data_IF_426942988097
#
_entry.id   IF_426942988097
#
_cell.length_a   1.000
_cell.length_b   1.000
_cell.length_c   1.000
_cell.angle_alpha   90.00
_cell.angle_beta   90.00
_cell.angle_gamma   90.00
#
_symmetry.space_group_name_H-M   'P 1'
#
loop_
_entity.id
_entity.type
_entity.pdbx_description
1 polymer ?
#
# COMPACT_ATOMS: atom_id res chain seq x y z
N UNK A 1 -0.76 -12.42 -10.00
CA UNK A 1 -1.31 -12.78 -8.89
C UNK A 1 -0.41 -12.89 -7.45
N UNK A 2 -0.69 -12.17 -6.23
CA UNK A 2 -0.24 -11.87 -5.26
C UNK A 2 -0.96 -10.96 -4.48
N UNK A 3 -0.09 -10.91 -3.11
CA UNK A 3 -0.86 -10.13 -1.99
C UNK A 3 0.20 -9.90 -0.99
N UNK A 4 0.74 -8.90 -0.82
CA UNK A 4 1.92 -7.88 0.17
C UNK A 4 1.44 -8.05 1.48
N UNK A 5 0.28 -8.22 1.83
CA UNK A 5 -0.53 -7.92 3.37
C UNK A 5 -0.28 -6.17 3.49
N UNK A 6 -0.89 -5.77 4.57
CA UNK A 6 -0.30 -4.20 4.50
C UNK A 6 0.42 -3.76 4.44
N UNK A 7 0.59 -2.64 3.77
CA UNK A 7 1.79 -1.95 3.37
C UNK A 7 2.13 -0.93 4.27
N UNK A 8 3.73 -0.27 4.03
CA UNK A 8 3.93 1.07 5.15
C UNK A 8 3.81 2.09 4.38
N UNK A 9 3.72 3.28 5.26
CA UNK A 9 3.63 4.78 4.84
C UNK A 9 4.62 5.39 3.67
N UNK A 10 5.85 4.28 3.86
CA UNK A 10 6.78 5.13 2.80
C UNK A 10 7.58 5.78 3.89
N UNK A 11 8.97 6.09 3.12
CA UNK A 11 10.34 6.66 3.49
C UNK A 11 10.32 8.60 3.27
N UNK A 12 10.70 9.12 4.28
CA UNK A 12 10.92 10.63 4.34
C UNK A 12 12.02 11.13 4.37
N UNK A 13 12.46 12.48 3.84
CA UNK A 13 13.73 12.47 4.15
C UNK A 13 13.75 13.81 5.58
N UNK A 14 12.40 14.22 5.88
CA UNK A 14 12.14 15.07 6.60
C UNK A 14 10.71 14.52 7.02
N UNK A 15 10.89 14.55 8.61
CA UNK A 15 8.95 14.40 8.92
C UNK A 15 7.99 15.65 8.80
N UNK A 16 6.61 15.04 8.55
CA UNK A 16 5.78 15.10 8.16
C UNK A 16 4.39 15.20 9.26
N UNK A 17 3.97 16.52 9.54
CA UNK A 17 3.30 16.34 10.93
C UNK A 17 1.85 17.14 10.58
N UNK A 18 1.22 17.69 9.53
CA UNK A 18 0.32 18.05 9.47
C UNK A 18 0.17 17.90 7.57
N UNK A 19 -0.88 17.90 7.40
CA UNK A 19 -1.57 18.23 5.83
C UNK A 19 -0.69 19.31 5.22
N UNK A 20 -0.22 20.36 5.77
CA UNK A 20 0.45 21.87 5.42
C UNK A 20 1.96 20.85 4.72
N UNK A 21 2.57 20.12 5.61
CA UNK A 21 3.58 19.81 5.16
C UNK A 21 3.82 18.56 3.76
N UNK A 22 2.82 18.26 3.57
CA UNK A 22 2.76 17.34 2.03
C UNK A 22 2.54 18.52 1.03
N UNK A 23 2.47 19.52 1.08
CA UNK A 23 2.39 20.96 -0.42
C UNK A 23 3.58 20.91 -0.32
N UNK A 24 4.07 20.44 -1.53
CA UNK A 24 4.87 20.96 -2.70
C UNK A 24 6.04 19.73 -2.25
N UNK A 25 5.70 18.80 -1.65
CA UNK A 25 6.70 17.68 -1.51
C UNK A 25 6.47 16.86 -2.43
N UNK A 26 7.49 16.19 -3.41
CA UNK A 26 7.99 15.27 -4.33
C UNK A 26 7.93 14.11 -3.71
N UNK A 27 7.28 12.80 -4.04
CA UNK A 27 6.94 12.19 -3.75
C UNK A 27 6.29 11.28 -4.50
N UNK A 28 7.36 9.59 -4.65
CA UNK A 28 7.24 8.46 -5.48
C UNK A 28 5.96 8.15 -5.09
N UNK A 29 5.18 7.84 -5.95
CA UNK A 29 3.56 7.03 -5.18
C UNK A 29 2.99 6.92 -6.33
N UNK A 30 2.87 5.57 -6.96
CA UNK A 30 1.63 5.45 -8.27
C UNK A 30 0.26 5.15 -7.81
N UNK A 31 -0.56 4.81 -8.76
CA UNK A 31 -1.91 4.25 -8.70
C UNK A 31 -2.90 5.75 -7.72
N UNK A 32 -4.03 5.20 -7.14
CA UNK A 32 -5.11 5.85 -6.54
C UNK A 32 -4.53 6.97 -5.41
N UNK A 33 -3.32 5.98 -4.19
CA UNK A 33 -2.78 6.97 -3.33
C UNK A 33 -2.02 8.17 -4.12
N UNK A 34 -1.38 7.67 -4.92
CA UNK A 34 -0.91 9.37 -6.36
C UNK A 34 -1.75 10.11 -5.97
N UNK A 35 -2.84 9.57 -6.92
CA UNK A 35 -3.94 10.54 -7.33
C UNK A 35 -4.47 11.23 -5.89
N UNK A 36 -4.34 10.70 -4.63
CA UNK A 36 -5.17 11.08 -3.62
C UNK A 36 -3.95 12.24 -2.96
N UNK A 37 -2.52 11.76 -2.91
CA UNK A 37 -1.84 12.61 -2.54
C UNK A 37 -1.81 13.69 -3.23
N UNK A 38 -2.05 13.99 -4.23
CA UNK A 38 -2.08 14.99 -5.35
C UNK A 38 -3.27 16.32 -5.18
N UNK A 39 -4.29 15.58 -4.57
CA UNK A 39 -5.41 16.62 -4.23
C UNK A 39 -5.18 17.20 -2.64
N UNK A 40 -3.91 16.88 -2.27
CA UNK A 40 -3.17 17.05 -0.54
C UNK A 40 -2.25 17.88 -0.85
N UNK A 41 -1.63 18.60 -2.12
CA UNK A 41 -0.50 19.46 -2.82
C UNK A 41 0.74 18.55 -2.83
N UNK A 42 0.80 17.02 -2.78
CA UNK A 42 2.16 16.56 -3.32
C UNK A 42 2.07 16.45 -4.43
N UNK A 43 3.76 17.18 -4.95
CA UNK A 43 4.48 16.21 -6.44
C UNK A 43 4.67 15.34 -6.74
N UNK A 44 3.39 14.79 -7.08
CA UNK A 44 3.87 13.29 -7.29
C UNK A 44 4.65 12.65 -8.43
N UNK A 45 5.50 11.66 -8.22
CA UNK A 45 6.55 10.92 -9.31
C UNK A 45 6.24 9.87 -9.75
N UNK A 46 6.67 9.19 -10.96
CA UNK A 46 6.16 7.59 -10.77
C UNK A 46 7.94 7.28 -11.66
N UNK A 47 8.66 6.38 -10.83
CA UNK A 47 9.74 6.05 -10.85
C UNK A 47 9.74 4.18 -10.88
N UNK A 48 10.29 3.92 -12.04
CA UNK A 48 10.52 2.08 -11.70
C UNK A 48 11.33 2.09 -9.98
N UNK A 49 10.99 0.82 -9.60
CA UNK A 49 11.76 0.15 -8.31
C UNK A 49 13.11 0.81 -8.24
N UNK A 50 13.95 0.60 -8.95
CA UNK A 50 14.98 -0.12 -8.97
C UNK A 50 16.38 1.60 -8.99
N UNK A 51 15.08 2.46 -9.78
CA UNK A 51 15.53 4.12 -9.41
C UNK A 51 14.84 4.78 -8.39
N UNK A 52 14.32 4.11 -7.15
CA UNK A 52 13.74 5.00 -6.36
C UNK A 52 15.03 5.48 -5.25
N UNK A 53 15.58 4.81 -4.91
CA UNK A 53 16.91 4.75 -4.07
C UNK A 53 17.65 5.72 -4.49
N UNK A 54 18.25 6.32 -5.86
CA UNK A 54 19.39 6.70 -6.29
C UNK A 54 18.08 8.34 -6.14
N UNK A 55 17.36 8.23 -6.67
CA UNK A 55 16.05 9.87 -6.47
C UNK A 55 16.25 10.10 -5.12
N UNK A 56 15.85 9.76 -4.68
CA UNK A 56 15.87 10.16 -2.86
C UNK A 56 16.83 10.31 -2.12
N UNK A 57 18.43 9.34 -2.86
CA UNK A 57 19.52 10.22 -2.23
C UNK A 57 20.37 11.18 -2.93
N UNK A 58 19.80 11.69 -4.26
CA UNK A 58 20.01 12.41 -5.33
C UNK A 58 19.16 13.63 -4.37
N UNK A 59 18.06 13.38 -4.22
CA UNK A 59 16.94 14.58 -3.47
C UNK A 59 16.69 15.21 -4.79
N UNK A 60 16.24 14.44 -5.78
CA UNK A 60 15.16 14.75 -6.58
C UNK A 60 13.68 14.29 -6.04
N UNK A 61 13.49 13.54 -5.30
CA UNK A 61 12.25 13.10 -4.58
C UNK A 61 12.67 13.83 -2.88
N UNK A 62 11.95 13.88 -2.47
CA UNK A 62 11.85 13.90 -0.57
C UNK A 62 11.45 12.91 -0.04
N UNK A 63 10.23 12.12 -1.05
CA UNK A 63 9.76 11.12 -0.20
C UNK A 63 9.38 9.87 -1.47
N UNK A 64 9.19 8.49 -0.74
CA UNK A 64 8.78 7.33 -1.54
C UNK A 64 8.60 6.60 -0.97
N UNK A 65 7.16 5.66 -1.38
CA UNK A 65 6.29 4.42 -1.10
C UNK A 65 6.70 3.40 -2.12
N UNK A 66 7.31 2.19 -1.53
CA UNK A 66 6.99 0.64 -1.94
C UNK A 66 6.45 -0.11 -1.48
N UNK A 67 6.93 -0.99 -1.03
CA UNK A 67 6.33 -2.33 -0.19
C UNK A 67 5.99 -1.81 1.25
N UNK A 68 6.72 -2.29 1.81
CA UNK A 68 7.16 -2.90 3.35
C UNK A 68 8.28 -3.10 3.74
N UNK A 69 9.00 -3.76 5.35
CA UNK A 69 10.14 -3.79 5.72
C UNK A 69 11.28 -4.43 5.11
N UNK A 70 10.65 -5.81 4.49
CA UNK A 70 11.48 -6.63 3.47
C UNK A 70 12.30 -6.18 2.28
N UNK A 71 11.26 -6.06 1.67
CA UNK A 71 10.99 -4.82 0.33
C UNK A 71 12.03 -3.68 0.56
N UNK A 72 12.00 -3.04 1.47
CA UNK A 72 12.58 -1.55 1.93
C UNK A 72 13.63 -1.83 1.81
N UNK A 73 14.41 -2.20 3.17
CA UNK A 73 15.53 -2.77 3.05
C UNK A 73 16.42 -3.30 2.25
N UNK A 74 15.98 -4.15 1.27
CA UNK A 74 16.38 -4.62 -0.26
C UNK A 74 16.80 -3.59 -1.03
N UNK A 75 15.98 -2.55 -0.54
CA UNK A 75 15.81 -1.37 -1.65
C UNK A 75 17.09 0.00 -1.26
N UNK A 76 17.25 -0.36 0.01
CA UNK A 76 18.36 0.09 0.92
C UNK A 76 17.50 1.66 1.45
N UNK A 77 16.22 2.23 1.10
CA UNK A 77 15.70 3.41 1.01
C UNK A 77 15.90 3.89 2.60
N UNK A 78 16.25 3.24 3.45
CA UNK A 78 16.71 3.26 4.83
C UNK A 78 18.07 4.51 4.75
N UNK A 79 19.07 4.35 4.25
CA UNK A 79 20.38 4.87 3.44
C UNK A 79 20.22 6.32 3.26
N UNK A 80 18.73 6.64 2.55
CA UNK A 80 18.68 8.19 2.30
C UNK A 80 17.04 8.66 2.59
N UNK A 81 16.39 8.00 3.17
CA UNK A 81 15.69 8.71 4.32
C UNK A 81 15.24 7.88 5.71
N UNK A 82 15.03 8.74 6.67
CA UNK A 82 15.34 8.08 8.21
C UNK A 82 13.64 8.03 8.40
N UNK A 83 12.64 8.76 8.32
CA UNK A 83 11.08 8.57 8.91
C UNK A 83 10.50 7.46 7.90
N UNK A 84 10.36 6.61 8.66
CA UNK A 84 9.38 5.42 7.89
C UNK A 84 8.18 5.28 8.53
N UNK A 85 7.32 6.12 7.49
CA UNK A 85 5.99 6.44 7.79
C UNK A 85 4.60 5.31 8.00
N UNK A 86 3.97 5.05 9.24
CA UNK A 86 2.90 4.11 9.07
C UNK A 86 1.43 4.40 9.08
N UNK A 87 -0.22 4.19 9.17
CA UNK A 87 0.09 3.11 7.73
C UNK A 87 0.06 3.57 6.43
N UNK A 88 0.63 2.50 5.75
CA UNK A 88 0.20 2.88 3.99
C UNK A 88 -1.16 2.61 3.96
N UNK A 89 -2.18 3.86 3.88
CA UNK A 89 -3.33 3.75 3.94
C UNK A 89 -4.17 3.79 2.72
N UNK A 90 -2.96 3.97 1.41
CA UNK A 90 -3.42 3.42 -0.02
C UNK A 90 -3.86 2.04 -0.51
N UNK A 91 -2.97 1.46 0.37
CA UNK A 91 -2.53 -0.19 0.30
C UNK A 91 -2.88 -1.15 1.49
N UNK A 92 -4.00 -1.06 1.90
CA UNK A 92 -4.24 -1.86 3.12
C UNK A 92 -4.04 -3.18 2.89
N UNK A 93 -3.92 -3.93 1.59
CA UNK A 93 -4.10 -4.94 1.79
C UNK A 93 -4.28 -5.47 -0.26
N UNK A 94 -3.05 -4.78 -0.88
CA UNK A 94 -3.19 -4.88 -2.34
C UNK A 94 -3.00 -6.36 -2.96
N UNK A 95 -3.87 -6.12 -3.78
CA UNK A 95 -3.60 -7.73 -4.45
C UNK A 95 -3.09 -7.96 -6.03
N UNK A 96 -1.82 -8.33 -5.98
CA UNK A 96 -1.19 -8.24 -7.24
C UNK A 96 -1.76 -9.07 -8.57
N UNK A 97 -1.92 -9.14 -9.52
CA UNK A 97 -2.41 -9.65 -10.90
C UNK A 97 -1.91 -10.53 -11.58
N UNK A 98 -2.28 -11.44 -12.00
CA UNK A 98 -1.78 -12.58 -13.26
C UNK A 98 -3.02 -12.10 -14.70
N UNK A 99 -2.38 -11.48 -15.49
CA UNK A 99 -3.24 -11.12 -16.83
C UNK A 99 -2.55 -11.89 -17.52
N UNK A 100 -3.48 -12.93 -18.45
CA UNK A 100 -3.18 -13.96 -19.43
C UNK A 100 -4.06 -13.29 -20.69
N UNK A 101 -3.48 -13.35 -21.82
CA UNK A 101 -3.88 -13.35 -23.28
C UNK A 101 -5.34 -13.98 -23.63
N UNK A 102 -6.59 -13.23 -23.75
CA UNK A 102 -7.78 -13.82 -23.72
C UNK A 102 -7.29 -15.16 -24.70
N UNK A 103 -7.18 -15.26 -25.90
CA UNK A 103 -6.97 -16.11 -26.82
C UNK A 103 -5.92 -17.34 -26.86
N UNK A 104 -4.88 -16.99 -25.58
CA UNK A 104 -4.15 -17.91 -25.29
C UNK A 104 -4.97 -18.67 -24.34
N UNK A 105 -5.74 -18.06 -23.36
CA UNK A 105 -6.64 -18.94 -22.55
C UNK A 105 -7.57 -19.78 -23.24
N UNK A 106 -8.40 -19.53 -24.17
CA UNK A 106 -9.12 -20.03 -24.71
C UNK A 106 -9.05 -21.32 -25.31
N UNK A 107 -7.66 -21.14 -25.75
CA UNK A 107 -6.82 -22.58 -26.74
C UNK A 107 -6.20 -23.83 -25.61
N UNK A 108 -6.46 -22.92 -23.85
CA UNK A 108 -5.79 -24.41 -23.13
C UNK A 108 -7.17 -25.34 -23.13
N UNK A 109 -7.21 -26.37 -22.76
CA UNK A 109 -7.22 -27.52 -22.15
C UNK A 109 -8.28 -27.19 -21.18
N UNK A 110 -9.27 -27.46 -20.26
CA UNK A 110 -10.10 -27.63 -19.01
C UNK A 110 -9.43 -27.33 -18.12
N UNK A 111 -8.95 -28.44 -17.88
CA UNK A 111 -7.92 -29.19 -17.11
C UNK A 111 -6.52 -28.34 -16.57
N UNK A 112 -5.91 -27.02 -17.66
CA UNK A 112 -5.19 -26.25 -17.36
C UNK A 112 -5.63 -25.10 -17.50
N UNK A 113 -6.75 -24.83 -17.23
CA UNK A 113 -7.60 -23.56 -17.22
C UNK A 113 -7.74 -23.58 -15.41
N UNK A 114 -8.41 -24.49 -14.88
CA UNK A 114 -8.31 -24.78 -13.50
C UNK A 114 -7.14 -25.03 -12.70
N UNK A 115 -6.08 -25.62 -13.38
CA UNK A 115 -4.92 -25.71 -12.63
C UNK A 115 -3.80 -24.34 -12.26
N UNK A 116 -4.61 -23.30 -13.71
CA UNK A 116 -3.78 -22.51 -13.56
C UNK A 116 -4.45 -21.05 -12.73
N UNK A 117 -5.78 -21.39 -12.59
CA UNK A 117 -6.47 -20.77 -11.08
C UNK A 117 -6.49 -20.69 -10.20
N UNK A 118 -5.95 -22.85 -9.73
CA UNK A 118 -5.62 -22.72 -8.45
C UNK A 118 -3.69 -22.12 -8.22
N UNK A 119 -3.04 -22.70 -9.35
CA UNK A 119 -1.98 -21.52 -9.08
C UNK A 119 -1.77 -20.29 -8.49
N UNK A 120 -2.51 -19.56 -9.08
CA UNK A 120 -2.96 -18.34 -8.76
C UNK A 120 -3.57 -18.02 -7.47
N UNK A 121 -4.48 -18.69 -6.90
CA UNK A 121 -4.86 -18.48 -5.64
C UNK A 121 -3.86 -18.91 -4.80
N UNK A 122 -3.40 -20.30 -5.07
CA UNK A 122 -2.02 -20.39 -3.69
C UNK A 122 -1.08 -19.40 -4.27
N UNK A 123 -0.63 -18.68 -5.73
CA UNK A 123 0.57 -17.87 -5.25
C UNK A 123 -0.02 -16.30 -4.52
N UNK A 124 -1.56 -16.06 -4.53
CA UNK A 124 -2.30 -15.04 -3.99
C UNK A 124 -1.93 -15.34 -2.44
N UNK A 125 -1.97 -16.28 -1.26
CA UNK A 125 -2.25 -16.96 -0.15
C UNK A 125 -0.26 -16.60 0.00
N UNK A 126 0.35 -17.84 -0.54
CA UNK A 126 1.45 -17.72 -0.34
C UNK A 126 2.38 -16.52 -0.13
N UNK A 127 2.20 -15.32 -1.12
CA UNK A 127 3.11 -14.57 -1.02
C UNK A 127 2.64 -13.41 0.36
N UNK A 128 1.20 -13.56 0.60
CA UNK A 128 0.88 -12.83 1.95
C UNK A 128 1.30 -13.47 3.02
N UNK A 129 1.33 -15.07 3.00
CA UNK A 129 2.28 -15.47 4.14
C UNK A 129 3.94 -15.58 4.21
N UNK A 130 4.60 -15.28 3.39
CA UNK A 130 5.44 -14.88 3.28
C UNK A 130 6.28 -13.21 3.51
N UNK A 131 5.43 -12.37 2.94
CA UNK A 131 5.29 -11.07 3.72
C UNK A 131 5.13 -10.98 5.43
N UNK A 132 4.38 -11.76 5.61
CA UNK A 132 3.85 -12.10 7.12
C UNK A 132 5.62 -12.17 8.03
N UNK A 133 5.56 -13.24 7.41
CA UNK A 133 7.07 -13.99 7.94
C UNK A 133 8.28 -13.08 8.09
N UNK A 134 8.08 -12.65 7.26
CA UNK A 134 9.83 -11.65 6.40
C UNK A 134 9.42 -10.12 6.77
N UNK A 135 8.61 -9.80 7.15
CA UNK A 135 8.30 -8.05 7.61
C UNK A 135 8.82 -7.87 9.12
N UNK A 136 8.53 -8.77 9.73
CA UNK A 136 9.02 -8.43 11.37
C UNK A 136 10.57 -8.30 11.77
N UNK A 137 10.73 -9.60 11.37
CA UNK A 137 12.56 -9.70 11.52
C UNK A 137 13.26 -8.13 10.34
N UNK A 138 13.08 -8.22 9.43
CA UNK A 138 12.99 -6.92 8.59
C UNK A 138 13.29 -5.26 9.23
N UNK A 139 11.59 -5.38 9.63
CA UNK A 139 12.03 -4.14 10.43
C UNK A 139 12.46 -3.83 11.21
N UNK A 140 12.71 -4.90 12.92
CA UNK A 140 13.67 -4.95 13.56
C UNK A 140 15.27 -4.41 13.42
N UNK A 141 15.34 -4.77 11.87
CA UNK A 141 17.08 -4.55 11.46
C UNK A 141 16.93 -3.41 10.97
N UNK A 142 15.93 -2.92 10.25
CA UNK A 142 15.67 -0.93 10.44
C UNK A 142 15.90 -0.31 11.76
N UNK A 143 15.04 -0.75 12.57
CA UNK A 143 15.08 -0.09 13.50
C UNK A 143 16.47 -0.09 14.47
N UNK A 144 17.35 -0.79 14.14
CA UNK A 144 18.75 -1.23 14.47
C UNK A 144 19.72 -0.64 13.77
N UNK A 145 19.05 -0.07 12.41
CA UNK A 145 20.25 0.97 11.92
C UNK A 145 19.54 2.41 11.56
N UNK A 146 19.08 2.97 12.96
CA UNK A 146 18.49 3.97 12.91
C UNK A 146 17.36 4.54 12.62
N UNK A 147 16.23 3.74 11.73
CA UNK A 147 14.79 4.10 11.29
C UNK A 147 13.78 4.25 12.13
N UNK A 148 13.41 5.66 11.85
CA UNK A 148 12.55 6.45 12.79
C UNK A 148 11.16 5.50 12.60
N UNK A 149 10.52 4.67 12.95
CA UNK A 149 8.99 4.91 12.83
C UNK A 149 8.16 5.88 12.95
N UNK A 150 7.16 6.17 12.49
CA UNK A 150 6.81 7.45 12.68
C UNK A 150 5.06 7.56 12.35
N UNK A 151 3.96 7.21 13.14
CA UNK A 151 2.67 7.57 12.71
C UNK A 151 2.19 8.44 11.64
N UNK A 152 1.49 8.20 10.45
CA UNK A 152 0.87 9.51 10.58
C UNK A 152 -0.24 9.85 11.21
N UNK A 153 -0.29 11.75 11.69
CA UNK A 153 -0.75 12.41 12.32
C UNK A 153 -2.26 12.04 11.94
N UNK A 154 -3.36 11.95 12.81
CA UNK A 154 -4.87 12.17 12.66
C UNK A 154 -5.58 12.81 11.73
N UNK A 155 -5.02 14.46 11.96
CA UNK A 155 -5.42 15.19 10.36
C UNK A 155 -5.07 14.76 9.07
N UNK A 156 -3.44 13.86 8.47
CA UNK A 156 -3.45 13.61 7.52
C UNK A 156 -4.02 12.11 7.39
N UNK A 157 -4.50 11.39 7.86
CA UNK A 157 -5.31 9.99 7.47
C UNK A 157 -6.57 10.32 7.67
N UNK A 158 -7.50 11.94 8.36
CA UNK A 158 -8.44 12.27 7.73
C UNK A 158 -8.71 12.86 6.89
N UNK A 159 -7.74 13.50 6.09
CA UNK A 159 -7.99 14.74 4.95
C UNK A 159 -7.89 13.61 3.91
N UNK A 160 -6.41 12.25 4.09
CA UNK A 160 -6.71 11.27 2.83
C UNK A 160 -7.96 10.46 2.76
N UNK A 161 -8.41 10.11 3.63
CA UNK A 161 -9.61 9.55 3.75
C UNK A 161 -11.06 10.45 3.16
N UNK A 162 -10.95 11.57 3.28
CA UNK A 162 -11.87 12.45 2.54
C UNK A 162 -11.63 12.45 1.63
N UNK A 163 -10.27 12.64 0.91
CA UNK A 163 -9.80 12.86 -0.86
C UNK A 163 -9.95 11.57 -1.71
N UNK A 164 -10.10 10.90 -0.73
CA UNK A 164 -10.11 9.20 -1.33
C UNK A 164 -11.55 8.75 -2.06
N UNK A 165 -12.53 9.53 -0.71
CA UNK A 165 -13.80 8.91 -0.96
C UNK A 165 -14.36 10.21 -2.15
N UNK A 166 -13.58 11.15 -2.09
CA UNK A 166 -14.39 12.47 -3.04
C UNK A 166 -13.90 11.81 -4.36
N UNK A 167 -12.61 10.78 -4.40
CA UNK A 167 -11.79 10.80 -5.54
C UNK A 167 -12.99 9.85 -6.31
N UNK A 168 -13.49 8.46 -5.10
CA UNK A 168 -14.11 7.85 -5.88
C UNK A 168 -15.75 7.94 -5.85
N UNK A 169 -16.04 8.95 -5.85
CA UNK A 169 -17.75 9.48 -5.56
C UNK A 169 -17.57 9.73 -6.98
N UNK A 170 -16.57 10.76 -7.31
CA UNK A 170 -16.10 11.41 -8.27
C UNK A 170 -16.04 10.39 -9.63
N UNK A 171 -15.40 9.30 -9.80
CA UNK A 171 -14.91 8.17 -10.60
C UNK A 171 -16.04 7.74 -10.58
N UNK A 172 -16.86 7.12 -9.65
CA UNK A 172 -17.87 6.52 -9.88
C UNK A 172 -18.90 7.34 -10.75
N UNK A 173 -19.18 8.86 -10.61
CA UNK A 173 -20.48 9.62 -11.50
C UNK A 173 -19.86 9.87 -12.86
N UNK A 174 -18.83 9.48 -12.86
CA UNK A 174 -18.01 9.58 -15.05
C UNK A 174 -17.91 8.06 -15.51
N UNK A 175 -18.16 7.15 -14.80
CA UNK A 175 -17.97 5.22 -14.83
C UNK A 175 -18.45 4.28 -14.69
N UNK A 176 -19.84 3.87 -15.22
CA UNK A 176 -20.53 3.08 -14.49
C UNK A 176 -20.13 1.64 -14.78
N UNK A 177 -18.76 1.60 -15.53
CA UNK A 177 -18.17 -0.07 -14.59
C UNK A 177 -17.37 0.44 -13.57
N UNK A 178 -16.81 1.82 -13.01
CA UNK A 178 -16.31 1.95 -12.05
C UNK A 178 -17.20 1.96 -10.74
N UNK A 179 -18.58 2.48 -11.00
CA UNK A 179 -19.49 2.73 -10.63
C UNK A 179 -19.97 1.34 -9.99
N UNK A 180 -20.37 0.36 -10.78
CA UNK A 180 -20.87 -1.25 -10.54
C UNK A 180 -19.50 -1.80 -9.43
N UNK A 181 -18.42 -1.39 -9.90
CA UNK A 181 -17.43 -2.36 -8.62
C UNK A 181 -17.22 -1.54 -7.23
N UNK A 182 -17.87 -0.31 -7.42
CA UNK A 182 -16.94 0.79 -6.22
C UNK A 182 -18.23 0.36 -5.10
N UNK A 183 -19.21 0.28 -5.41
CA UNK A 183 -20.66 -0.18 -4.56
C UNK A 183 -21.14 -1.42 -4.33
N UNK A 184 -20.30 -2.57 -5.02
CA UNK A 184 -20.12 -3.42 -4.63
C UNK A 184 -19.15 -3.83 -3.44
N UNK A 185 -18.09 -3.00 -3.70
CA UNK A 185 -17.11 -3.23 -2.35
C UNK A 185 -16.75 -2.16 -1.57
N UNK A 186 -17.71 -1.14 -1.55
CA UNK A 186 -18.00 -0.31 -0.17
C UNK A 186 -19.08 -1.08 0.73
N UNK A 187 -20.15 -1.44 0.01
CA UNK A 187 -21.42 -2.47 0.43
C UNK A 187 -20.36 -3.59 1.47
N UNK A 188 -19.36 -4.17 0.69
CA UNK A 188 -18.47 -5.38 1.49
C UNK A 188 -17.83 -4.84 2.51
N UNK A 189 -16.92 -3.97 2.40
CA UNK A 189 -16.10 -3.31 3.23
C UNK A 189 -16.38 -3.28 4.71
N UNK A 190 -17.74 -2.42 4.61
CA UNK A 190 -18.47 -1.99 5.59
C UNK A 190 -19.35 -3.26 6.71
N UNK A 191 -19.46 -4.14 6.15
CA UNK A 191 -19.71 -6.25 6.87
C UNK A 191 -18.45 -6.31 7.59
N UNK A 192 -16.81 -6.17 6.34
CA UNK A 192 -15.69 -6.59 7.09
C UNK A 192 -15.48 -5.92 7.89
N UNK A 193 -15.61 -4.56 7.91
CA UNK A 193 -14.91 -3.58 9.21
C UNK A 193 -16.00 -4.17 10.30
N UNK A 194 -16.98 -4.09 10.25
CA UNK A 194 -17.93 -4.19 11.44
C UNK A 194 -17.73 -6.02 12.35
N UNK A 195 -17.21 -6.45 11.43
CA UNK A 195 -16.63 -8.19 11.58
C UNK A 195 -15.31 -8.08 12.38
N UNK A 196 -14.51 -7.58 11.59
CA UNK A 196 -12.87 -7.60 12.21
C UNK A 196 -13.02 -6.48 13.23
N UNK A 197 -13.88 -5.10 13.26
CA UNK A 197 -13.92 -4.44 14.82
C UNK A 197 -14.14 -4.97 15.69
N UNK A 198 -15.11 -6.05 16.04
CA UNK A 198 -15.63 -7.07 16.99
C UNK A 198 -14.57 -8.04 17.16
N UNK A 199 -14.15 -8.68 16.36
CA UNK A 199 -13.35 -9.97 16.48
C UNK A 199 -11.53 -9.33 16.44
N UNK A 200 -10.75 -9.10 15.23
CA UNK A 200 -9.62 -8.99 15.40
C UNK A 200 -9.13 -8.06 15.45
N UNK A 201 -9.76 -7.11 15.31
CA UNK A 201 -8.98 -5.79 16.38
C UNK A 201 -9.23 -5.58 17.81
N UNK A 202 -10.36 -6.45 18.50
CA UNK A 202 -10.47 -6.30 19.54
C UNK A 202 -9.27 -7.16 20.42
N UNK A 203 -8.90 -8.60 19.43
CA UNK A 203 -8.42 -9.13 20.11
C UNK A 203 -6.59 -8.83 20.01
N UNK A 204 -6.33 -7.88 18.88
CA UNK A 204 -4.82 -7.04 18.53
C UNK A 204 -4.85 -6.07 19.37
N UNK A 205 -5.66 -5.26 19.81
CA UNK A 205 -5.61 -4.66 21.19
C UNK A 205 -5.35 -5.25 22.31
N UNK A 206 -6.24 -6.59 22.55
CA UNK A 206 -5.80 -6.97 24.07
C UNK A 206 -4.44 -7.99 24.17
N UNK A 207 -3.85 -8.27 23.20
CA UNK A 207 -2.59 -8.98 22.55
C UNK A 207 -1.46 -8.33 22.14
N UNK A 208 -1.38 -7.02 21.70
CA UNK A 208 -0.52 -6.44 21.02
C UNK A 208 -0.16 -4.99 21.78
N UNK A 209 -0.96 -4.81 22.43
CA UNK A 209 -0.43 -3.27 23.60
C UNK A 209 0.29 -4.02 25.36
N UNK A 210 0.46 -5.12 25.08
CA UNK A 210 1.18 -6.09 26.09
C UNK A 210 2.75 -5.97 26.06
N UNK A 211 3.25 -5.16 25.28
CA UNK A 211 4.78 -4.98 24.86
C UNK A 211 5.31 -3.96 24.62
#
# INVERSE_FOLDING_TARGET
AGNTSAQMGGWFKKQINSVADLKGLKMRIPGLGGKVMERLGVNVQVLPGGEIFLALDRGTIDAAEWVGPYDDEKLGLYKAAKFYYYPGWWEPGPTLEVQVNKKAWDKLPKEYQEIFKDAARYANINMAAQYDALNGGALERLIKADTKLTPYSQDILQAAEKASFELFEEDASKDAKFKKVYEQWKGFRNQVYKWNGTNELSFANFAFSRN
#
